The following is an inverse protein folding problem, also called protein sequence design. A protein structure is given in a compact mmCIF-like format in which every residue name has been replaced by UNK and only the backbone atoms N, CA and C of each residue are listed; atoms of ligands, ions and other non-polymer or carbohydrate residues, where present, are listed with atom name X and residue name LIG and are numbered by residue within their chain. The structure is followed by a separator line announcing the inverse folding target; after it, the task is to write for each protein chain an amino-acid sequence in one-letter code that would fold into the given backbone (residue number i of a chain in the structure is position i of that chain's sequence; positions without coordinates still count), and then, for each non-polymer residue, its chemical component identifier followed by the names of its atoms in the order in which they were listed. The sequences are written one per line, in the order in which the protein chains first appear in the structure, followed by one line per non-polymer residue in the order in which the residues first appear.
data_IF_738143581906
#
_entry.id   IF_738143581906
#
_cell.length_a   1.000
_cell.length_b   1.000
_cell.length_c   1.000
_cell.angle_alpha   90.00
_cell.angle_beta   90.00
_cell.angle_gamma   90.00
#
_symmetry.space_group_name_H-M   'P 1'
#
loop_
_entity.id
_entity.type
_entity.pdbx_description
1 polymer ?
#
# COMPACT_ATOMS: atom_id res chain seq x y z
N UNK A 1 -19.52 -21.69 -12.75
CA UNK A 1 -18.48 -22.49 -11.48
C UNK A 1 -17.53 -22.09 -11.72
N UNK A 2 -17.33 -20.82 -11.23
CA UNK A 2 -15.42 -20.42 -10.73
C UNK A 2 -14.70 -21.65 -9.69
N UNK A 3 -14.02 -22.08 -10.27
CA UNK A 3 -12.71 -23.15 -9.54
C UNK A 3 -11.49 -21.67 -9.27
N UNK A 4 -11.78 -21.61 -8.09
CA UNK A 4 -10.57 -20.28 -7.42
C UNK A 4 -10.07 -21.33 -7.15
N UNK A 5 -9.70 -22.56 -7.75
CA UNK A 5 -8.61 -23.32 -7.37
C UNK A 5 -7.09 -22.29 -7.27
N UNK A 6 -6.61 -22.14 -5.42
CA UNK A 6 -5.31 -21.17 -5.31
C UNK A 6 -4.01 -22.01 -5.82
N UNK A 7 -4.16 -22.88 -6.84
CA UNK A 7 -2.83 -23.83 -6.89
C UNK A 7 -1.55 -22.36 -7.73
N UNK A 8 -0.45 -23.13 -6.85
CA UNK A 8 0.73 -22.30 -7.44
C UNK A 8 0.84 -22.61 -9.34
N UNK A 9 1.20 -21.53 -9.95
CA UNK A 9 1.62 -21.96 -10.64
C UNK A 9 3.42 -21.57 -11.32
N UNK A 10 3.75 -23.03 -11.77
CA UNK A 10 5.25 -22.61 -11.94
C UNK A 10 5.69 -21.81 -13.23
N UNK A 11 6.40 -20.95 -13.23
CA UNK A 11 6.92 -20.23 -14.28
C UNK A 11 8.53 -20.21 -14.45
N UNK A 12 9.00 -20.05 -15.70
CA UNK A 12 10.22 -20.14 -15.58
C UNK A 12 10.93 -18.76 -15.77
N UNK A 13 12.13 -18.43 -14.98
CA UNK A 13 13.08 -17.25 -15.13
C UNK A 13 14.07 -17.24 -15.82
N UNK A 14 14.41 -16.62 -16.72
CA UNK A 14 14.99 -16.05 -17.95
C UNK A 14 16.25 -15.78 -17.62
N UNK A 15 17.60 -15.82 -18.06
CA UNK A 15 18.80 -15.96 -17.53
C UNK A 15 19.27 -14.78 -17.69
N UNK A 16 18.27 -13.62 -17.63
CA UNK A 16 18.07 -12.04 -17.60
C UNK A 16 17.66 -11.93 -16.35
N UNK A 17 17.05 -12.20 -15.53
CA UNK A 17 15.88 -12.59 -14.62
C UNK A 17 14.49 -12.52 -14.69
N UNK A 18 13.91 -12.53 -16.14
CA UNK A 18 12.65 -12.11 -16.40
C UNK A 18 11.63 -13.64 -16.23
N UNK A 19 10.46 -13.21 -15.69
CA UNK A 19 9.49 -14.22 -15.20
C UNK A 19 7.48 -13.12 -15.79
N UNK A 20 7.41 -14.46 -16.38
CA UNK A 20 6.20 -13.61 -17.05
C UNK A 20 5.13 -14.08 -15.78
N UNK A 21 4.00 -12.57 -15.22
CA UNK A 21 2.77 -13.12 -14.27
C UNK A 21 1.90 -13.82 -14.93
N UNK A 22 1.39 -15.11 -15.13
CA UNK A 22 0.24 -15.85 -15.85
C UNK A 22 -0.69 -14.61 -16.03
N UNK A 23 -1.60 -15.30 -17.19
CA UNK A 23 -2.63 -14.38 -17.43
C UNK A 23 -3.67 -14.33 -15.93
N UNK A 24 -3.97 -15.62 -15.97
CA UNK A 24 -5.40 -15.69 -15.08
C UNK A 24 -4.85 -14.87 -13.72
N UNK A 25 -3.42 -14.53 -12.93
CA UNK A 25 -3.39 -13.84 -11.95
C UNK A 25 -3.76 -12.02 -12.64
N UNK A 26 -2.59 -11.47 -13.80
CA UNK A 26 -3.01 -10.16 -14.27
C UNK A 26 -4.67 -9.99 -13.90
N UNK A 27 -4.99 -10.90 -14.78
CA UNK A 27 -6.48 -10.52 -14.86
C UNK A 27 -7.40 -10.48 -13.90
N UNK A 28 -7.03 -10.93 -12.46
CA UNK A 28 -7.17 -11.41 -11.19
C UNK A 28 -7.00 -10.02 -10.90
N UNK A 29 -5.73 -9.60 -10.77
CA UNK A 29 -5.10 -8.33 -9.90
C UNK A 29 -5.62 -7.07 -11.08
N UNK A 30 -5.92 -7.17 -11.82
CA UNK A 30 -6.04 -5.90 -12.68
C UNK A 30 -4.75 -5.26 -13.23
N UNK A 31 -3.65 -6.10 -13.08
CA UNK A 31 -2.39 -5.96 -14.16
C UNK A 31 -2.76 -5.60 -15.98
N UNK A 32 -2.72 -4.42 -16.07
CA UNK A 32 -2.66 -4.11 -17.19
C UNK A 32 -1.25 -4.43 -18.13
N UNK A 33 -1.38 -4.79 -19.52
CA UNK A 33 -0.45 -4.93 -20.24
C UNK A 33 -0.33 -3.94 -21.38
N UNK A 34 0.40 -3.53 -21.98
CA UNK A 34 1.94 -2.98 -20.92
C UNK A 34 1.29 -2.26 -19.70
N UNK A 35 2.05 -2.28 -18.75
CA UNK A 35 1.66 -1.37 -16.97
C UNK A 35 3.01 -1.98 -16.44
N UNK A 36 2.57 -1.29 -15.50
CA UNK A 36 3.94 -1.18 -14.37
C UNK A 36 3.30 -2.02 -12.91
N UNK A 37 4.28 -2.51 -12.00
CA UNK A 37 4.25 -3.00 -10.60
C UNK A 37 5.44 -3.16 -10.01
N UNK A 38 4.65 -2.82 -8.30
CA UNK A 38 5.48 -2.65 -7.52
C UNK A 38 5.75 -3.90 -7.02
N UNK A 39 7.50 -4.02 -7.19
CA UNK A 39 8.61 -5.79 -6.59
C UNK A 39 8.66 -5.91 -5.54
N UNK A 40 8.52 -6.37 -4.28
CA UNK A 40 9.60 -6.40 -2.73
C UNK A 40 9.19 -7.46 -2.17
N UNK A 41 10.33 -7.62 -1.46
CA UNK A 41 10.31 -8.71 -0.24
C UNK A 41 9.67 -8.74 0.91
N UNK A 42 8.75 -9.57 1.10
CA UNK A 42 8.12 -9.77 2.61
C UNK A 42 7.74 -11.19 2.64
N UNK A 43 7.95 -11.31 4.23
CA UNK A 43 7.88 -12.77 5.00
C UNK A 43 8.84 -13.73 3.94
N UNK A 44 10.18 -13.78 3.18
CA UNK A 44 10.31 -14.45 2.65
C UNK A 44 9.93 -14.66 1.18
N UNK A 45 9.13 -13.66 0.83
CA UNK A 45 8.38 -14.35 -0.64
C UNK A 45 8.61 -12.80 -1.59
N UNK A 46 8.73 -13.00 -3.14
CA UNK A 46 8.46 -11.90 -3.76
C UNK A 46 7.04 -11.40 -3.78
N UNK A 47 6.43 -10.27 -3.29
CA UNK A 47 5.18 -9.62 -3.69
C UNK A 47 5.00 -8.86 -4.80
N UNK A 48 4.75 -9.20 -5.54
CA UNK A 48 4.04 -8.03 -6.88
C UNK A 48 2.69 -7.34 -6.68
N UNK A 49 2.77 -6.27 -6.71
CA UNK A 49 1.51 -5.31 -7.07
C UNK A 49 1.03 -4.12 -7.62
N UNK A 50 -0.26 -4.39 -7.88
CA UNK A 50 -0.16 -3.32 -9.27
C UNK A 50 -0.03 -2.23 -8.98
N UNK A 51 0.35 -1.02 -9.75
CA UNK A 51 0.90 0.22 -9.67
C UNK A 51 -0.72 0.71 -9.87
N UNK A 52 -1.16 1.88 -9.09
CA UNK A 52 -2.60 2.67 -8.96
C UNK A 52 -2.52 3.10 -9.89
N UNK A 53 -3.41 3.26 -11.15
CA UNK A 53 -3.81 4.29 -12.01
C UNK A 53 -4.23 5.76 -11.16
N UNK A 54 -3.67 6.77 -12.25
CA UNK A 54 -4.00 8.59 -11.74
C UNK A 54 -5.56 8.69 -11.44
N UNK A 55 -6.17 7.87 -12.18
CA UNK A 55 -7.67 7.69 -12.32
C UNK A 55 -8.47 7.07 -10.84
N UNK A 56 -7.53 6.25 -10.54
CA UNK A 56 -7.38 5.48 -9.43
C UNK A 56 -7.29 6.22 -8.29
N UNK A 57 -6.60 6.86 -8.57
CA UNK A 57 -5.87 7.78 -7.51
C UNK A 57 -6.97 9.23 -7.05
N UNK A 58 -7.77 9.50 -8.04
CA UNK A 58 -8.46 10.53 -8.28
C UNK A 58 -9.70 10.28 -7.79
N UNK A 59 -9.51 9.20 -7.00
CA UNK A 59 -10.85 8.76 -6.02
C UNK A 59 -10.42 8.47 -4.43
N UNK A 60 -10.03 9.86 -4.38
CA UNK A 60 -9.32 9.66 -2.88
C UNK A 60 -10.84 8.93 -1.49
N UNK A 61 -11.76 8.16 -2.57
CA UNK A 61 -12.82 7.85 -1.19
C UNK A 61 -13.50 6.75 -2.33
N UNK A 62 -12.62 5.36 -1.80
CA UNK A 62 -13.41 4.16 -3.16
C UNK A 62 -13.34 2.82 -2.21
N UNK A 63 -12.68 2.67 -1.25
CA UNK A 63 -12.51 1.40 -0.12
C UNK A 63 -12.02 0.30 -0.76
N UNK A 64 -11.39 -0.36 -0.01
CA UNK A 64 -11.63 -0.65 1.46
C UNK A 64 -10.14 -1.05 2.10
N UNK A 65 -9.47 0.02 2.17
CA UNK A 65 -8.84 0.11 4.06
C UNK A 65 -8.99 1.38 4.49
N UNK A 66 -9.61 1.76 5.76
CA UNK A 66 -9.91 3.09 5.94
C UNK A 66 -9.26 3.79 6.57
N UNK A 67 -9.44 4.80 5.33
CA UNK A 67 -8.66 6.05 5.43
C UNK A 67 -9.42 7.30 6.92
N UNK A 68 -9.79 6.35 7.64
CA UNK A 68 -10.39 7.03 8.99
C UNK A 68 -9.57 6.89 10.02
N UNK A 69 -8.95 5.73 10.22
CA UNK A 69 -7.93 5.67 11.55
C UNK A 69 -6.39 6.57 11.15
N UNK A 70 -5.88 6.22 10.23
CA UNK A 70 -4.83 6.84 10.18
C UNK A 70 -4.78 8.88 10.11
N UNK A 71 -5.73 9.12 9.40
CA UNK A 71 -5.76 10.64 9.36
C UNK A 71 -6.19 10.67 10.77
N UNK A 72 -7.05 10.75 11.74
CA UNK A 72 -7.58 10.82 13.00
C UNK A 72 -6.35 10.17 13.99
N UNK A 73 -5.65 9.60 13.54
CA UNK A 73 -4.06 9.19 14.66
C UNK A 73 -3.42 10.40 14.46
N UNK A 74 -3.22 10.66 13.10
CA UNK A 74 -2.21 11.61 12.76
C UNK A 74 -3.13 12.76 13.34
N UNK A 75 -4.01 13.38 13.09
CA UNK A 75 -4.65 14.43 13.86
C UNK A 75 -4.19 14.46 15.45
N UNK A 76 -5.00 13.33 16.26
CA UNK A 76 -4.43 13.46 17.44
C UNK A 76 -2.92 13.53 17.61
N UNK A 77 -2.29 12.69 17.36
CA UNK A 77 -0.62 12.70 17.12
C UNK A 77 -0.39 14.30 17.12
N UNK A 78 -0.58 14.92 16.13
CA UNK A 78 -0.47 16.42 15.96
C UNK A 78 -1.16 17.42 17.30
N UNK A 79 -2.26 16.73 17.46
CA UNK A 79 -2.57 17.94 18.86
C UNK A 79 -2.27 17.26 20.11
N UNK A 80 -1.68 16.32 20.46
CA UNK A 80 -0.60 16.36 21.55
C UNK A 80 0.44 16.57 21.29
N UNK A 81 1.31 16.54 20.26
CA UNK A 81 2.75 17.89 20.13
C UNK A 81 2.45 18.75 20.18
N UNK A 82 1.66 19.69 19.78
CA UNK A 82 1.21 20.93 20.05
C UNK A 82 0.76 21.53 21.44
N UNK A 83 0.18 20.27 22.36
CA UNK A 83 -0.30 20.60 23.52
C UNK A 83 0.75 20.22 24.33
N UNK A 84 1.96 19.32 24.11
CA UNK A 84 3.06 19.19 24.65
C UNK A 84 4.48 20.41 24.52
N UNK A 85 4.43 20.94 23.81
CA UNK A 85 4.75 22.32 22.94
C UNK A 85 4.78 23.60 23.63
N UNK A 86 2.79 23.30 24.04
CA UNK A 86 2.39 24.81 24.55
C UNK A 86 3.15 24.91 26.07
N UNK A 87 2.42 23.34 26.87
CA UNK A 87 3.03 23.59 28.03
C UNK A 87 4.26 23.22 28.56
N UNK A 88 5.78 23.51 27.90
CA UNK A 88 6.64 23.52 27.81
C UNK A 88 6.95 25.35 27.48
N UNK A 89 6.72 25.79 26.85
CA UNK A 89 7.02 27.65 26.53
C UNK A 89 6.11 28.28 27.50
N UNK A 90 5.04 28.15 28.26
CA UNK A 90 5.16 28.84 29.56
C UNK A 90 6.00 28.97 30.93
N UNK A 91 6.81 30.00 30.76
CA UNK A 91 7.85 30.15 31.64
C UNK A 91 7.51 29.88 33.40
N UNK A 92 8.47 28.91 33.70
CA UNK A 92 8.58 29.24 35.28
C UNK A 92 9.79 30.52 35.23
N UNK A 93 9.20 31.56 35.69
CA UNK A 93 9.46 33.00 35.95
C UNK A 93 8.59 33.93 36.35
N UNK A 94 7.98 33.90 37.34
CA UNK A 94 7.70 34.87 38.36
C UNK A 94 6.82 35.02 40.03
N UNK A 95 7.49 34.20 40.62
CA UNK A 95 7.46 34.64 42.18
C UNK A 95 8.39 34.30 43.00
#
# INVERSE_FOLDING_TARGET
MARSTNTPSVVHVSQQGAATIPKALREKFGIETPGEVFVYEEQRRIVIEPVPSPEELHGIHGGAHESGEILEQVRELKADDKRREEAQTEPSGAR
#
